data_IF_405637512877
#
_entry.id   IF_405637512877
#
_cell.length_a   1.000
_cell.length_b   1.000
_cell.length_c   1.000
_cell.angle_alpha   90.00
_cell.angle_beta   90.00
_cell.angle_gamma   90.00
#
_symmetry.space_group_name_H-M   'P 1'
#
loop_
_entity.id
_entity.type
_entity.pdbx_description
1 polymer ?
#
# COMPACT_ATOMS: atom_id res chain seq x y z
N UNK A 1 -8.91 -21.98 15.06
CA UNK A 1 -8.11 -20.43 14.89
C UNK A 1 -8.47 -19.97 13.47
N UNK A 2 -9.63 -18.89 13.24
CA UNK A 2 -9.69 -18.78 11.41
C UNK A 2 -8.07 -18.25 10.99
N UNK A 3 -7.95 -18.32 9.51
CA UNK A 3 -6.89 -17.66 9.07
C UNK A 3 -7.77 -17.30 7.35
N UNK A 4 -7.12 -16.29 6.80
CA UNK A 4 -7.52 -15.50 5.66
C UNK A 4 -6.34 -15.80 4.76
N UNK A 5 -6.82 -15.50 3.81
CA UNK A 5 -5.50 -15.79 2.38
C UNK A 5 -5.76 -14.27 1.87
N UNK A 6 -5.01 -13.39 1.39
CA UNK A 6 -5.03 -12.13 0.91
C UNK A 6 -4.23 -12.38 -0.67
N UNK A 7 -4.33 -12.06 -1.78
CA UNK A 7 -3.48 -11.82 -2.84
C UNK A 7 -2.43 -10.66 -2.98
N UNK A 8 -1.36 -10.60 -2.69
CA UNK A 8 -0.46 -9.93 -3.31
C UNK A 8 0.24 -9.91 -4.22
N UNK A 9 -0.06 -8.53 -5.14
CA UNK A 9 0.63 -7.93 -6.15
C UNK A 9 1.61 -7.15 -6.35
N UNK A 10 3.17 -7.58 -6.60
CA UNK A 10 4.22 -6.91 -5.96
C UNK A 10 4.73 -6.35 -7.45
N UNK A 11 4.84 -5.53 -7.95
CA UNK A 11 5.70 -4.96 -8.84
C UNK A 11 6.92 -4.28 -8.83
N UNK A 12 7.53 -3.80 -10.05
CA UNK A 12 8.65 -3.32 -9.85
C UNK A 12 9.96 -4.69 -9.03
N UNK A 13 11.18 -3.57 -8.41
CA UNK A 13 11.92 -3.80 -7.71
C UNK A 13 10.91 -4.87 -6.76
N UNK A 14 9.91 -4.93 -6.17
CA UNK A 14 8.71 -5.63 -5.24
C UNK A 14 8.87 -6.77 -5.48
N UNK A 15 9.23 -7.49 -6.99
CA UNK A 15 8.65 -8.76 -7.42
C UNK A 15 9.06 -9.87 -6.58
N UNK A 16 10.65 -9.34 -6.21
CA UNK A 16 11.38 -10.22 -5.52
C UNK A 16 10.90 -10.68 -3.89
N UNK A 17 10.22 -9.96 -3.80
CA UNK A 17 10.04 -11.08 -2.34
C UNK A 17 8.50 -11.42 -2.86
N UNK A 18 7.89 -11.90 -3.79
CA UNK A 18 6.82 -12.89 -4.62
C UNK A 18 7.32 -14.03 -4.89
N UNK A 19 8.79 -14.12 -5.62
CA UNK A 19 9.45 -14.86 -6.96
C UNK A 19 10.73 -15.19 -6.28
N UNK A 20 10.93 -16.26 -6.65
CA UNK A 20 12.56 -16.61 -6.89
C UNK A 20 13.22 -16.14 -7.77
N UNK A 21 12.64 -15.97 -9.17
CA UNK A 21 12.87 -15.85 -10.40
C UNK A 21 14.09 -14.85 -10.55
N UNK A 22 15.08 -14.61 -11.21
CA UNK A 22 15.62 -13.27 -11.59
C UNK A 22 14.91 -12.33 -12.75
N UNK A 23 15.02 -11.01 -12.56
CA UNK A 23 14.76 -10.13 -14.05
C UNK A 23 12.88 -10.26 -14.22
N UNK A 24 12.62 -10.27 -12.53
CA UNK A 24 11.08 -10.51 -13.18
C UNK A 24 10.21 -9.30 -13.11
N UNK A 25 9.37 -8.41 -13.63
CA UNK A 25 8.89 -7.34 -13.40
C UNK A 25 7.37 -7.06 -12.57
N UNK A 26 6.85 -8.40 -12.52
CA UNK A 26 5.93 -8.49 -11.32
C UNK A 26 5.60 -9.84 -11.00
N UNK A 27 5.35 -9.99 -9.50
CA UNK A 27 4.51 -11.29 -8.94
C UNK A 27 3.73 -11.35 -8.26
N UNK A 28 2.90 -12.81 -8.24
CA UNK A 28 1.58 -13.21 -7.87
C UNK A 28 1.73 -13.92 -6.33
N UNK A 29 1.74 -13.93 -4.73
CA UNK A 29 1.14 -14.19 -4.49
C UNK A 29 0.17 -14.67 -3.27
N UNK A 30 -0.24 -15.15 -3.13
CA UNK A 30 -1.23 -15.90 -2.10
C UNK A 30 -0.51 -15.61 -0.68
N UNK A 31 -1.23 -15.57 0.06
CA UNK A 31 -0.55 -15.41 1.88
C UNK A 31 -1.87 -15.40 2.39
N UNK A 32 -1.42 -16.09 3.14
CA UNK A 32 -2.02 -16.80 4.82
C UNK A 32 -1.87 -16.06 5.74
N UNK A 33 -3.00 -15.67 6.48
CA UNK A 33 -2.33 -14.94 7.86
C UNK A 33 -3.63 -15.23 8.63
N UNK A 34 -3.00 -15.16 10.01
CA UNK A 34 -4.32 -15.46 10.41
C UNK A 34 -5.33 -14.18 11.18
N UNK A 35 -7.18 -14.19 11.37
CA UNK A 35 -7.75 -13.59 11.13
C UNK A 35 -7.58 -12.23 11.80
N UNK A 36 -8.21 -11.43 11.09
CA UNK A 36 -7.59 -9.72 12.37
C UNK A 36 -6.19 -9.48 11.83
N UNK A 37 -5.35 -9.74 10.67
CA UNK A 37 -3.69 -9.11 10.59
C UNK A 37 -4.64 -8.05 9.99
N UNK A 38 -3.60 -7.19 10.01
CA UNK A 38 -3.36 -6.17 9.54
C UNK A 38 -2.32 -5.83 8.06
N UNK A 39 -2.20 -4.51 7.10
CA UNK A 39 -1.10 -4.27 6.38
C UNK A 39 -0.07 -4.99 6.84
N UNK A 40 0.20 -4.22 7.71
CA UNK A 40 1.97 -4.46 8.67
C UNK A 40 2.29 -5.54 8.89
N UNK A 41 1.20 -6.73 9.29
CA UNK A 41 1.29 -7.88 9.09
C UNK A 41 1.76 -8.82 8.14
N UNK A 42 0.89 -8.24 6.72
CA UNK A 42 1.28 -8.63 5.57
C UNK A 42 2.81 -8.39 4.97
N UNK A 43 3.19 -7.11 5.81
CA UNK A 43 4.45 -6.72 4.74
C UNK A 43 5.43 -7.74 5.66
N UNK A 44 5.10 -8.15 6.95
CA UNK A 44 5.77 -8.54 7.85
C UNK A 44 5.72 -10.35 6.98
N UNK A 45 5.00 -10.51 7.08
CA UNK A 45 5.27 -12.32 6.35
C UNK A 45 5.68 -12.34 4.83
N UNK A 46 5.87 -10.72 4.09
CA UNK A 46 6.63 -11.00 3.02
C UNK A 46 8.09 -10.65 3.30
N UNK A 47 8.50 -10.01 4.15
CA UNK A 47 10.07 -9.72 4.64
C UNK A 47 9.89 -8.78 3.66
N UNK A 48 8.94 -7.78 3.73
CA UNK A 48 8.87 -6.23 3.06
C UNK A 48 9.05 -5.10 4.26
N UNK A 49 10.13 -4.18 3.57
CA UNK A 49 9.90 -2.90 5.09
C UNK A 49 9.40 -2.30 4.13
N UNK A 50 8.45 -1.36 5.06
CA UNK A 50 7.78 -0.46 4.43
C UNK A 50 8.26 0.51 3.75
N UNK A 51 9.10 0.62 3.97
CA UNK A 51 10.13 1.82 3.22
C UNK A 51 10.49 1.77 1.74
N UNK A 52 10.09 0.49 1.54
CA UNK A 52 10.69 -0.04 0.13
C UNK A 52 9.41 0.28 -0.65
N UNK A 53 8.19 0.43 0.09
CA UNK A 53 7.17 0.31 -1.03
C UNK A 53 6.64 1.61 -1.61
N UNK A 54 6.47 2.24 -2.57
CA UNK A 54 5.84 3.13 -3.25
C UNK A 54 3.91 3.12 -2.83
N UNK A 55 3.32 3.31 -4.20
CA UNK A 55 2.01 3.78 -4.33
C UNK A 55 1.20 2.33 -4.11
N UNK A 56 0.26 1.85 -2.86
CA UNK A 56 -0.29 0.89 -2.93
C UNK A 56 -1.37 1.08 -3.04
N UNK A 57 -2.34 -0.35 -3.27
CA UNK A 57 -3.55 -0.26 -3.54
C UNK A 57 -4.21 -1.47 -3.02
N UNK A 58 -5.48 -0.94 -1.94
CA UNK A 58 -6.05 -2.14 -1.58
C UNK A 58 -7.81 -2.34 -2.36
N UNK A 59 -7.87 -3.51 -2.74
CA UNK A 59 -8.59 -3.70 -3.41
C UNK A 59 -9.06 -2.10 -4.25
N UNK A 60 -8.15 -1.92 -5.00
CA UNK A 60 -8.40 -0.69 -6.44
C UNK A 60 -8.57 0.45 -5.64
N UNK A 61 -8.35 0.58 -3.98
CA UNK A 61 -8.51 1.74 -2.97
C UNK A 61 -6.87 2.49 -2.98
N UNK A 62 -6.71 3.33 -3.35
CA UNK A 62 -5.23 4.05 -2.86
C UNK A 62 -5.00 3.86 -1.39
N UNK A 63 -4.38 3.40 -1.19
CA UNK A 63 -3.61 3.49 0.35
C UNK A 63 -2.81 3.72 0.78
N UNK A 64 -2.01 4.07 -0.07
CA UNK A 64 -0.35 4.62 0.47
C UNK A 64 0.43 5.11 -0.76
N UNK A 65 1.03 6.15 -0.66
CA UNK A 65 2.14 6.90 -1.60
C UNK A 65 3.58 7.06 -0.63
N UNK A 66 4.56 6.85 -1.69
CA UNK A 66 5.78 7.71 -0.96
C UNK A 66 6.04 8.39 -0.06
N UNK A 67 6.51 8.50 1.34
CA UNK A 67 6.21 9.22 2.29
C UNK A 67 4.91 9.17 2.89
N UNK A 68 3.57 8.72 2.94
CA UNK A 68 2.08 9.08 3.58
C UNK A 68 1.71 7.56 3.38
N UNK A 69 1.98 6.95 4.67
CA UNK A 69 1.39 5.49 4.07
C UNK A 69 0.78 4.91 5.98
N UNK A 70 -0.64 5.46 5.75
CA UNK A 70 -1.61 5.18 6.86
C UNK A 70 -2.05 4.11 6.71
N UNK A 71 -1.66 3.21 5.88
CA UNK A 71 -2.34 2.11 5.86
C UNK A 71 -1.59 1.00 6.91
N UNK A 72 -1.32 0.65 7.20
CA UNK A 72 -0.75 -0.03 8.11
C UNK A 72 -1.47 -0.91 9.12
N UNK A 73 -2.10 -0.37 9.61
CA UNK A 73 -3.01 -0.72 10.66
C UNK A 73 -4.53 -1.10 9.84
N UNK A 74 -4.41 -0.83 8.50
CA UNK A 74 -5.38 -1.31 7.94
C UNK A 74 -5.50 -2.85 8.35
N UNK A 75 -6.96 -3.34 8.55
CA UNK A 75 -7.70 -4.33 8.89
C UNK A 75 -8.00 -5.68 7.43
N UNK A 76 -6.98 -6.58 7.52
CA UNK A 76 -7.21 -6.89 6.29
C UNK A 76 -8.20 -8.59 6.32
N UNK A 77 -9.16 -8.58 5.16
CA UNK A 77 -10.37 -9.73 5.30
C UNK A 77 -9.43 -10.68 4.09
N UNK A 78 -10.54 -11.86 4.23
CA UNK A 78 -9.88 -13.00 3.19
C UNK A 78 -10.66 -12.50 1.78
N UNK A 79 -9.90 -12.95 0.98
CA UNK A 79 -9.97 -12.66 -0.12
C UNK A 79 -9.81 -10.91 -0.70
N UNK A 80 -8.66 -10.19 0.17
CA UNK A 80 -8.52 -8.83 -0.39
C UNK A 80 -7.44 -8.85 -0.88
N UNK A 81 -7.37 -7.90 -2.01
CA UNK A 81 -6.25 -7.73 -2.91
C UNK A 81 -5.39 -6.33 -3.11
N UNK A 82 -3.99 -6.93 -2.67
CA UNK A 82 -3.30 -5.90 -2.59
C UNK A 82 -1.99 -5.54 -3.51
N UNK A 83 -2.00 -4.66 -4.09
CA UNK A 83 -1.03 -3.91 -4.95
C UNK A 83 0.16 -3.13 -4.54
N UNK A 84 1.15 -3.60 -4.60
CA UNK A 84 1.86 -2.84 -4.21
C UNK A 84 3.25 -2.71 -5.47
N UNK A 85 3.82 -1.64 -5.15
CA UNK A 85 4.49 -0.70 -6.53
C UNK A 85 6.15 -0.13 -5.72
N UNK A 86 6.89 -0.39 -6.13
CA UNK A 86 8.29 0.09 -5.88
C UNK A 86 8.37 1.66 -5.89
N UNK A 87 8.91 2.67 -5.13
CA UNK A 87 9.06 3.77 -5.46
C UNK A 87 9.40 4.62 -6.85
N UNK A 88 10.05 3.75 -7.61
CA UNK A 88 10.16 3.94 -9.12
C UNK A 88 9.24 3.47 -9.93
N UNK A 89 8.23 3.15 -9.60
CA UNK A 89 7.16 2.26 -10.26
C UNK A 89 6.56 3.97 -10.61
N UNK A 90 6.14 4.79 -11.87
CA UNK A 90 5.85 5.89 -12.16
C UNK A 90 4.26 5.26 -12.59
N UNK A 91 3.13 5.97 -12.03
CA UNK A 91 2.33 6.33 -12.03
C UNK A 91 1.38 7.29 -12.71
N UNK A 92 0.50 6.38 -13.79
CA UNK A 92 -0.20 7.41 -14.87
C UNK A 92 -0.72 8.69 -13.64
N UNK A 93 -0.58 10.40 -14.12
CA UNK A 93 -0.89 11.08 -13.50
C UNK A 93 -2.47 11.46 -12.69
N UNK A 94 -3.30 10.36 -14.05
CA UNK A 94 -4.62 10.10 -13.51
C UNK A 94 -5.35 9.66 -12.56
N UNK A 95 -4.29 8.61 -12.14
CA UNK A 95 -4.56 7.43 -10.89
C UNK A 95 -4.36 8.21 -9.57
N UNK A 96 -3.46 9.41 -9.32
CA UNK A 96 -3.52 10.16 -8.47
C UNK A 96 -4.77 11.10 -7.97
N UNK A 97 -5.82 11.20 -9.26
CA UNK A 97 -6.97 12.29 -8.98
C UNK A 97 -7.78 11.36 -9.12
N UNK A 98 -8.04 10.59 -9.49
CA UNK A 98 -9.69 9.87 -10.36
C UNK A 98 -9.56 9.21 -8.82
N UNK A 99 -8.42 8.04 -8.72
CA UNK A 99 -8.43 6.83 -7.79
C UNK A 99 -9.65 7.03 -6.35
N UNK A 100 -10.03 5.99 -6.30
CA UNK A 100 -10.91 5.52 -4.86
C UNK A 100 -9.97 5.74 -3.74
N UNK A 101 -10.13 6.04 -2.59
CA UNK A 101 -8.91 6.35 -1.49
C UNK A 101 -9.76 5.57 -0.63
N UNK A 102 -8.93 4.79 0.27
CA UNK A 102 -9.32 3.87 1.56
C UNK A 102 -9.54 5.15 2.73
N UNK A 103 -10.23 4.39 3.59
CA UNK A 103 -10.71 5.72 4.96
C UNK A 103 -9.16 6.42 5.55
N UNK A 104 -8.97 5.60 5.50
CA UNK A 104 -7.28 5.90 6.29
C UNK A 104 -6.31 6.77 5.27
N UNK A 105 -6.60 6.47 4.34
CA UNK A 105 -6.00 7.62 2.82
C UNK A 105 -6.46 8.72 3.36
N UNK A 106 -7.72 8.39 2.94
CA UNK A 106 -8.43 10.03 2.90
C UNK A 106 -7.92 10.80 4.65
N UNK A 107 -8.36 10.54 5.29
CA UNK A 107 -8.04 11.40 6.68
C UNK A 107 -6.34 11.25 6.25
N UNK A 108 -5.73 10.88 6.19
CA UNK A 108 -4.04 11.27 6.10
C UNK A 108 -4.06 12.26 4.99
N UNK A 109 -4.54 12.33 3.88
CA UNK A 109 -4.51 13.49 2.74
C UNK A 109 -5.33 14.66 3.39
N UNK A 110 -6.49 14.50 4.14
CA UNK A 110 -7.10 15.72 4.48
C UNK A 110 -6.21 16.13 5.63
N UNK A 111 -5.25 15.80 6.79
CA UNK A 111 -4.76 15.86 7.41
C UNK A 111 -3.72 16.91 6.77
N UNK A 112 -3.08 16.37 6.15
CA UNK A 112 -1.82 16.91 5.16
C UNK A 112 -1.82 18.16 4.07
N UNK A 113 -3.24 18.04 3.95
CA UNK A 113 -3.72 19.47 3.38
C UNK A 113 -4.25 20.71 4.00
N UNK A 114 -4.54 20.07 5.35
CA UNK A 114 -4.60 21.01 6.58
C UNK A 114 -3.52 21.55 7.32
N UNK A 115 -2.44 20.85 7.20
CA UNK A 115 -1.53 21.44 8.04
C UNK A 115 -0.58 22.30 6.92
N UNK A 116 -0.61 21.77 5.49
CA UNK A 116 -0.42 22.69 4.63
C UNK A 116 -1.36 24.03 4.66
N UNK A 117 -2.17 24.32 4.74
CA UNK A 117 -2.98 25.71 4.63
C UNK A 117 -2.77 25.99 5.67
N UNK A 118 -2.48 25.54 7.13
CA UNK A 118 -2.43 26.07 8.09
C UNK A 118 -1.11 26.99 8.10
N UNK A 119 0.12 25.62 7.71
CA UNK A 119 1.45 26.57 7.41
C UNK A 119 1.71 27.68 6.52
N UNK A 120 0.87 27.49 5.60
CA UNK A 120 0.71 28.76 4.77
C UNK A 120 0.13 30.06 5.36
N UNK A 121 -0.83 30.29 5.72
CA UNK A 121 -1.18 31.11 7.02
C UNK A 121 0.18 31.17 7.81
N UNK A 122 0.58 30.67 8.56
CA UNK A 122 1.49 30.94 9.23
C UNK A 122 2.73 31.84 8.54
N UNK A 123 2.97 31.53 7.43
CA UNK A 123 4.43 32.99 6.20
C UNK A 123 3.18 33.77 6.42
N UNK A 124 2.24 34.41 6.31
CA UNK A 124 1.92 35.73 6.16
C UNK A 124 1.94 36.74 7.66
#
# INVERSE_FOLDING_TARGET
MSEITVDAWLYGTLARYGSNEEHVSFAHRQVVLPEGSTLADLLTRLGMPTEERGITFINGQLSAMPGLQPDLGHLLHQGDRIGLFDPKSMWPFQYRHGAALTEEMKRAMAEEKDHGLHHTYDKK
#
